data_IF_441631687432
#
_entry.id   IF_441631687432
#
_cell.length_a   1.000
_cell.length_b   1.000
_cell.length_c   1.000
_cell.angle_alpha   90.00
_cell.angle_beta   90.00
_cell.angle_gamma   90.00
#
_symmetry.space_group_name_H-M   'P 1'
#
loop_
_entity.id
_entity.type
_entity.pdbx_description
1 polymer ?
#
# COMPACT_ATOMS: atom_id res chain seq x y z
N UNK A 1 2.95 65.66 26.17
CA UNK A 1 3.91 64.98 25.30
C UNK A 1 4.08 63.55 26.28
N UNK A 2 4.33 63.23 27.29
CA UNK A 2 4.07 61.69 27.60
C UNK A 2 3.50 60.68 27.35
N UNK A 3 1.91 61.20 27.63
CA UNK A 3 1.06 59.84 27.03
C UNK A 3 1.05 59.27 25.80
N UNK A 4 1.35 59.49 24.73
CA UNK A 4 1.96 58.81 23.17
C UNK A 4 2.87 58.14 23.07
N UNK A 5 3.48 58.21 24.06
CA UNK A 5 4.48 57.51 24.33
C UNK A 5 4.69 55.87 24.60
N UNK A 6 3.64 56.09 25.85
CA UNK A 6 3.32 54.80 26.37
C UNK A 6 2.03 54.57 25.69
N UNK A 7 1.35 54.73 25.20
CA UNK A 7 0.12 54.51 24.05
C UNK A 7 1.27 53.33 22.63
N UNK A 8 2.06 54.12 22.43
CA UNK A 8 2.95 53.04 21.10
C UNK A 8 3.49 52.00 21.88
N UNK A 9 4.21 51.93 23.11
CA UNK A 9 4.93 51.17 23.76
C UNK A 9 4.15 49.93 23.98
N UNK A 10 2.96 50.00 24.58
CA UNK A 10 1.98 49.31 24.51
C UNK A 10 1.53 48.22 23.53
N UNK A 11 1.16 49.09 22.39
CA UNK A 11 0.91 48.57 21.12
C UNK A 11 2.12 48.32 20.08
N UNK A 12 2.95 48.40 20.79
CA UNK A 12 4.24 47.66 19.94
C UNK A 12 4.34 46.52 20.65
N UNK A 13 3.90 46.49 22.18
CA UNK A 13 4.15 45.04 22.55
C UNK A 13 2.75 43.76 22.50
N UNK A 14 2.03 44.55 22.22
CA UNK A 14 0.63 43.77 21.63
C UNK A 14 0.96 43.19 20.51
N UNK A 15 1.71 44.07 19.45
CA UNK A 15 1.94 43.42 17.89
C UNK A 15 3.10 42.30 17.86
N UNK A 16 3.70 42.62 19.53
CA UNK A 16 4.94 41.45 19.47
C UNK A 16 4.67 40.30 19.43
N UNK A 17 3.51 40.27 20.79
CA UNK A 17 3.14 38.72 21.24
C UNK A 17 2.15 38.18 20.24
N UNK A 18 1.63 38.86 19.48
CA UNK A 18 0.44 38.29 18.43
C UNK A 18 1.39 37.60 17.37
N UNK A 19 2.39 38.34 16.95
CA UNK A 19 3.53 37.57 15.52
C UNK A 19 4.16 36.29 16.49
N UNK A 20 4.58 36.42 17.71
CA UNK A 20 4.90 35.50 18.49
C UNK A 20 4.18 34.33 18.42
N UNK A 21 3.18 34.48 18.74
CA UNK A 21 1.75 33.70 18.74
C UNK A 21 1.35 33.02 17.42
N UNK A 22 1.66 33.65 16.42
CA UNK A 22 1.17 33.20 15.21
C UNK A 22 2.18 32.29 14.69
N UNK A 23 3.51 32.80 15.28
CA UNK A 23 4.90 32.03 15.28
C UNK A 23 4.99 30.85 15.45
N UNK A 24 4.33 30.31 16.70
CA UNK A 24 4.12 28.92 17.51
C UNK A 24 3.07 28.75 17.27
N UNK A 25 2.35 28.86 16.47
CA UNK A 25 0.68 28.01 16.03
C UNK A 25 1.05 27.74 14.37
N UNK A 26 2.03 27.74 13.94
CA UNK A 26 2.51 27.30 12.39
C UNK A 26 3.58 26.33 13.16
N UNK A 27 4.71 25.94 14.01
CA UNK A 27 4.83 25.06 14.09
C UNK A 27 4.55 23.46 14.04
N UNK A 28 3.68 23.56 14.53
CA UNK A 28 2.70 22.10 15.25
C UNK A 28 2.36 21.46 14.21
N UNK A 29 2.51 21.53 12.63
CA UNK A 29 1.74 20.37 11.47
C UNK A 29 2.53 19.20 10.90
N UNK A 30 4.11 19.64 12.11
CA UNK A 30 4.77 17.88 11.19
C UNK A 30 5.31 17.10 11.47
N UNK A 31 4.52 16.50 12.65
CA UNK A 31 4.87 15.51 13.11
C UNK A 31 3.45 14.60 13.51
N UNK A 32 2.82 13.89 12.21
CA UNK A 32 1.67 13.11 12.59
C UNK A 32 1.30 11.78 11.98
N UNK A 33 2.19 11.37 11.11
CA UNK A 33 2.61 10.11 9.76
C UNK A 33 3.25 8.98 10.42
N UNK A 34 4.41 8.84 11.61
CA UNK A 34 4.40 7.53 12.45
C UNK A 34 3.90 7.23 13.71
N UNK A 35 2.88 7.91 14.12
CA UNK A 35 1.59 8.04 15.03
C UNK A 35 0.59 7.46 14.05
N UNK A 36 0.29 7.81 13.35
CA UNK A 36 -0.85 7.06 12.50
C UNK A 36 -0.84 5.77 11.62
N UNK A 37 0.46 5.09 11.25
CA UNK A 37 0.96 3.85 11.54
C UNK A 37 0.75 3.17 12.96
N UNK A 38 1.25 3.39 13.62
CA UNK A 38 1.72 2.61 14.55
C UNK A 38 0.20 2.86 15.81
N UNK A 39 -0.65 3.51 15.39
CA UNK A 39 -1.95 3.65 15.68
C UNK A 39 -2.62 2.51 15.45
N UNK A 40 -2.66 1.81 14.50
CA UNK A 40 -3.39 0.88 13.32
C UNK A 40 -2.70 -0.29 13.07
N UNK A 41 -1.23 -0.50 12.51
CA UNK A 41 -0.70 -1.37 11.91
C UNK A 41 0.40 -1.80 13.10
N UNK A 42 1.29 -3.02 12.90
CA UNK A 42 2.24 -3.50 13.17
C UNK A 42 3.43 -3.74 12.03
N UNK A 43 4.71 -3.73 12.33
CA UNK A 43 5.53 -3.81 10.97
C UNK A 43 5.24 -4.74 10.58
N UNK A 44 4.56 -6.03 10.46
CA UNK A 44 4.64 -7.18 9.37
C UNK A 44 3.43 -6.89 8.27
N UNK A 45 3.07 -7.53 7.43
CA UNK A 45 2.12 -7.86 6.01
C UNK A 45 1.19 -8.59 6.40
N UNK A 46 0.18 -8.23 6.15
CA UNK A 46 -1.16 -9.00 5.80
C UNK A 46 -1.43 -9.12 4.52
N UNK A 47 -1.32 -10.64 4.15
CA UNK A 47 -1.51 -11.20 2.02
C UNK A 47 -2.84 -11.49 2.65
N UNK A 48 -3.60 -11.18 1.40
CA UNK A 48 -5.07 -11.94 1.51
C UNK A 48 -5.09 -11.88 -0.22
N UNK A 49 -5.47 -13.07 -0.15
CA UNK A 49 -5.40 -13.86 -1.35
C UNK A 49 -7.15 -14.41 -1.61
N UNK A 50 -7.65 -13.78 -2.72
CA UNK A 50 -8.79 -14.14 -3.71
C UNK A 50 -8.78 -14.80 -4.94
N UNK A 51 -9.96 -15.42 -5.03
CA UNK A 51 -10.43 -15.71 -6.25
C UNK A 51 -11.35 -14.26 -7.04
N UNK A 52 -10.88 -13.69 -8.42
CA UNK A 52 -11.40 -13.28 -9.47
C UNK A 52 -11.96 -14.01 -10.47
N UNK A 53 -13.26 -14.32 -10.19
CA UNK A 53 -13.94 -14.79 -11.30
C UNK A 53 -15.16 -14.40 -12.26
N UNK A 54 -14.59 -14.67 -13.15
CA UNK A 54 -15.83 -14.00 -14.05
C UNK A 54 -15.95 -13.61 -16.15
N UNK A 55 -16.26 -13.47 -16.42
CA UNK A 55 -16.69 -12.76 -17.93
C UNK A 55 -16.13 -11.62 -19.12
N UNK A 56 -16.32 -11.24 -20.15
CA UNK A 56 -16.34 -9.73 -20.11
C UNK A 56 -16.85 -8.71 -18.91
N UNK A 57 -18.18 -9.36 -18.95
CA UNK A 57 -19.13 -8.32 -18.56
C UNK A 57 -19.94 -8.80 -16.70
N UNK A 58 -19.20 -9.83 -16.22
CA UNK A 58 -19.46 -10.41 -14.98
C UNK A 58 -18.11 -10.47 -14.19
N UNK A 59 -18.03 -9.87 -12.61
CA UNK A 59 -17.00 -10.16 -12.40
C UNK A 59 -17.51 -10.44 -10.09
N UNK A 60 -16.87 -11.42 -9.80
CA UNK A 60 -17.19 -12.36 -8.74
C UNK A 60 -15.71 -12.23 -8.16
N UNK A 61 -15.58 -12.10 -6.79
CA UNK A 61 -14.54 -11.95 -5.73
C UNK A 61 -14.99 -13.39 -4.94
N UNK A 62 -13.82 -13.64 -4.55
CA UNK A 62 -14.16 -14.63 -2.97
C UNK A 62 -12.85 -14.75 -2.50
N UNK A 63 -13.00 -14.56 -1.09
CA UNK A 63 -11.50 -15.23 0.01
C UNK A 63 -11.20 -16.08 -0.41
N UNK A 64 -9.63 -16.57 -0.42
CA UNK A 64 -9.30 -18.24 -0.38
C UNK A 64 -8.54 -17.88 1.29
N UNK A 65 -7.80 -17.08 1.07
CA UNK A 65 -6.52 -17.19 2.57
C UNK A 65 -5.78 -15.80 2.95
N UNK A 66 -5.73 -15.76 3.82
CA UNK A 66 -4.89 -14.72 5.03
C UNK A 66 -3.83 -15.09 5.41
N UNK A 67 -3.09 -14.35 5.11
CA UNK A 67 -1.42 -14.21 5.76
C UNK A 67 -0.88 -13.60 6.86
N UNK A 68 0.22 -13.99 7.67
CA UNK A 68 0.69 -13.06 7.95
C UNK A 68 2.21 -13.19 7.88
N UNK A 69 2.55 -11.99 7.71
CA UNK A 69 4.04 -12.30 6.35
C UNK A 69 4.96 -11.00 7.56
N UNK A 70 6.26 -12.04 7.59
CA UNK A 70 7.01 -11.20 8.74
C UNK A 70 7.30 -9.40 8.62
N UNK A 71 7.76 -9.19 7.57
CA UNK A 71 8.03 -7.66 7.67
C UNK A 71 6.94 -6.71 6.91
N UNK A 72 6.67 -5.55 7.15
CA UNK A 72 5.84 -4.36 6.13
C UNK A 72 7.47 -3.58 5.36
N UNK A 73 7.36 -4.20 3.88
CA UNK A 73 7.95 -3.68 3.26
C UNK A 73 7.66 -1.96 2.52
N UNK A 74 6.33 -1.96 2.44
CA UNK A 74 5.60 -0.41 2.11
C UNK A 74 6.18 0.69 3.20
N UNK A 75 5.23 1.89 2.49
CA UNK A 75 5.48 2.72 2.80
C UNK A 75 4.40 2.84 4.20
N UNK A 76 5.21 3.64 5.77
CA UNK A 76 4.66 3.72 6.85
C UNK A 76 3.73 4.90 7.02
N UNK A 77 4.24 5.78 5.71
CA UNK A 77 3.45 7.49 5.65
C UNK A 77 2.34 7.51 5.02
N UNK A 78 2.43 7.35 4.04
CA UNK A 78 1.46 7.53 2.68
C UNK A 78 0.61 5.83 2.60
N UNK A 79 -0.19 5.92 3.59
CA UNK A 79 -1.02 4.75 3.91
C UNK A 79 -2.65 4.75 3.25
N UNK A 80 -2.58 5.95 2.48
CA UNK A 80 -3.65 6.06 1.69
C UNK A 80 -3.63 6.86 0.68
N UNK A 81 -3.74 5.45 -0.71
CA UNK A 81 -3.44 6.50 -1.90
C UNK A 81 -4.33 7.19 -2.61
N UNK A 82 -3.46 8.29 -2.88
CA UNK A 82 -4.27 9.77 -3.74
C UNK A 82 -3.72 9.58 -4.84
N UNK A 83 -2.91 9.05 -5.86
CA UNK A 83 -3.07 8.80 -6.79
C UNK A 83 -4.12 8.50 -7.70
N UNK A 84 -4.92 7.41 -7.88
CA UNK A 84 -6.36 7.60 -8.14
C UNK A 84 -6.01 6.92 -9.29
N UNK A 85 -4.93 5.88 -9.29
CA UNK A 85 -4.53 5.07 -10.57
C UNK A 85 -5.23 3.78 -10.76
N UNK A 86 -5.21 2.72 -11.29
CA UNK A 86 -5.14 1.37 -11.29
C UNK A 86 -6.97 0.94 -11.98
N UNK A 87 -7.25 0.23 -12.59
CA UNK A 87 -8.70 -0.53 -12.61
C UNK A 87 -9.25 -0.94 -11.57
N UNK A 88 -8.88 -0.97 -9.79
CA UNK A 88 -8.77 -1.60 -8.84
C UNK A 88 -8.32 -0.84 -7.65
N UNK A 89 -8.86 -1.19 -6.92
CA UNK A 89 -8.48 -0.27 -5.27
C UNK A 89 -9.25 -1.56 -4.31
N UNK A 90 -8.17 -1.27 -3.56
CA UNK A 90 -7.77 -2.23 -2.23
C UNK A 90 -8.37 -1.01 -1.22
N UNK A 91 -9.31 -1.43 0.00
CA UNK A 91 -9.26 -0.18 0.95
C UNK A 91 -9.70 -0.97 2.11
N UNK A 92 -8.73 -0.03 3.15
CA UNK A 92 -8.91 -1.32 4.58
C UNK A 92 -9.05 0.30 5.68
N UNK A 93 -10.79 -0.40 5.99
CA UNK A 93 -11.37 0.50 6.85
C UNK A 93 -10.88 -0.57 8.66
N UNK A 94 -10.68 0.26 9.56
CA UNK A 94 -10.90 0.17 10.82
C UNK A 94 -12.21 -0.41 11.59
N UNK A 95 -12.39 -1.84 11.66
CA UNK A 95 -14.38 -1.97 11.96
C UNK A 95 -14.36 -1.22 13.13
N UNK A 96 -14.09 -0.41 14.39
CA UNK A 96 -14.04 0.05 15.54
C UNK A 96 -14.84 1.81 15.21
N UNK A 97 -13.92 1.97 14.18
CA UNK A 97 -14.40 3.63 13.92
C UNK A 97 -14.32 3.74 12.77
N UNK A 98 -14.69 3.14 11.70
CA UNK A 98 -15.07 3.10 10.55
C UNK A 98 -14.45 3.97 9.45
N UNK A 99 -13.27 4.20 9.89
CA UNK A 99 -12.01 4.65 9.20
C UNK A 99 -11.10 4.04 8.41
N UNK A 100 -11.24 5.01 7.19
CA UNK A 100 -10.23 4.44 5.87
C UNK A 100 -8.81 4.53 6.84
N UNK A 101 -7.55 3.54 6.87
CA UNK A 101 -6.46 3.42 7.04
C UNK A 101 -5.78 2.96 6.10
N UNK A 102 -6.05 2.26 5.17
CA UNK A 102 -5.01 2.03 4.40
C UNK A 102 -5.65 2.12 2.84
N UNK A 103 -5.17 2.51 1.66
CA UNK A 103 -5.68 1.69 0.36
C UNK A 103 -4.30 2.13 -0.67
N UNK A 104 -4.53 1.24 -1.57
CA UNK A 104 -3.75 1.01 -2.60
C UNK A 104 -4.27 0.37 -4.13
N UNK A 105 -4.29 1.49 -5.04
CA UNK A 105 -4.67 1.18 -6.45
C UNK A 105 -3.84 0.03 -7.19
N UNK A 106 -4.22 -1.05 -8.18
CA UNK A 106 -3.71 -1.98 -8.63
C UNK A 106 -4.65 -2.08 -9.75
N UNK A 107 -3.43 -2.41 -11.13
CA UNK A 107 -4.39 -3.51 -12.21
C UNK A 107 -4.12 -5.16 -12.08
N UNK A 108 -4.81 -5.97 -12.49
CA UNK A 108 -4.53 -7.10 -12.17
C UNK A 108 -5.16 -7.80 -14.04
N UNK A 109 -4.26 -9.00 -13.96
CA UNK A 109 -4.17 -9.83 -15.08
C UNK A 109 -5.16 -10.65 -15.60
N UNK A 110 -6.71 -10.83 -14.56
CA UNK A 110 -8.04 -10.65 -14.84
C UNK A 110 -8.12 -9.57 -16.00
N UNK A 111 -8.22 -8.01 -15.43
CA UNK A 111 -8.73 -7.46 -15.85
C UNK A 111 -8.29 -7.34 -16.97
N UNK A 112 -6.99 -7.47 -17.81
CA UNK A 112 -6.91 -7.33 -18.83
C UNK A 112 -6.99 -8.28 -19.41
N UNK A 113 -7.42 -9.89 -19.37
CA UNK A 113 -7.97 -11.01 -19.67
C UNK A 113 -9.44 -10.33 -20.40
N UNK A 114 -10.13 -9.77 -19.13
CA UNK A 114 -11.43 -8.93 -19.86
C UNK A 114 -11.56 -8.29 -21.12
N UNK A 115 -10.67 -7.81 -21.42
CA UNK A 115 -10.03 -7.15 -22.89
C UNK A 115 -9.97 -7.99 -23.52
N UNK A 116 -10.32 -9.51 -23.49
CA UNK A 116 -9.43 -10.45 -25.15
C UNK A 116 -11.10 -10.82 -25.88
N UNK A 117 -10.93 -11.18 -26.33
CA UNK A 117 -11.98 -11.91 -27.68
C UNK A 117 -12.67 -13.32 -26.92
N UNK A 118 -11.60 -14.16 -25.99
CA UNK A 118 -12.01 -15.00 -25.31
C UNK A 118 -13.18 -14.88 -24.04
N UNK A 119 -13.16 -13.57 -23.20
CA UNK A 119 -13.49 -13.68 -22.31
C UNK A 119 -15.02 -12.76 -22.87
N UNK A 120 -15.21 -11.79 -24.26
CA UNK A 120 -16.40 -11.81 -25.20
C UNK A 120 -17.32 -13.23 -25.11
N UNK A 121 -16.86 -14.10 -25.31
CA UNK A 121 -17.05 -15.36 -26.01
C UNK A 121 -18.26 -15.56 -24.84
N UNK A 122 -18.07 -15.11 -23.58
CA UNK A 122 -19.01 -15.48 -22.20
C UNK A 122 -18.19 -16.64 -21.77
N UNK A 123 -17.03 -16.66 -21.67
CA UNK A 123 -15.96 -17.35 -20.92
C UNK A 123 -16.10 -17.23 -19.49
N UNK A 124 -16.11 -17.92 -18.61
CA UNK A 124 -15.89 -18.13 -17.38
C UNK A 124 -14.48 -17.99 -17.26
N UNK A 125 -13.82 -17.54 -16.24
CA UNK A 125 -12.28 -18.06 -15.94
C UNK A 125 -11.97 -17.18 -14.59
N UNK A 126 -11.27 -18.05 -14.09
CA UNK A 126 -11.15 -17.52 -12.57
C UNK A 126 -9.25 -17.37 -12.65
N UNK A 127 -8.83 -16.22 -11.74
CA UNK A 127 -7.70 -16.06 -11.75
C UNK A 127 -7.34 -16.45 -9.75
N UNK A 128 -6.33 -16.19 -9.83
CA UNK A 128 -5.82 -16.07 -7.79
C UNK A 128 -4.84 -14.52 -8.12
N UNK A 129 -5.43 -14.02 -6.96
CA UNK A 129 -5.01 -12.74 -6.95
C UNK A 129 -4.15 -12.59 -5.45
N UNK A 130 -3.52 -11.71 -5.27
CA UNK A 130 -3.20 -11.67 -3.64
C UNK A 130 -3.01 -9.86 -3.42
N UNK A 131 -3.93 -9.10 -2.53
CA UNK A 131 -3.26 -7.59 -2.06
C UNK A 131 -2.57 -7.91 -0.45
N UNK A 132 -1.94 -6.88 -0.39
CA UNK A 132 -0.61 -6.79 0.73
C UNK A 132 -1.25 -5.47 1.23
N UNK A 133 -1.07 -5.41 2.58
CA UNK A 133 -1.12 -4.28 3.30
C UNK A 133 -0.87 -4.23 4.86
N UNK A 134 -0.24 -3.44 5.45
CA UNK A 134 0.28 -3.93 6.83
C UNK A 134 -0.53 -4.18 7.68
N UNK A 135 -0.06 -5.19 8.64
CA UNK A 135 -0.70 -6.20 9.30
C UNK A 135 -1.52 -5.07 10.19
N UNK A 136 -2.72 -5.00 10.87
CA UNK A 136 -3.80 -4.71 11.50
C UNK A 136 -3.38 -5.15 12.98
N UNK A 137 -3.85 -4.03 13.60
CA UNK A 137 -3.86 -4.31 15.25
C UNK A 137 -5.17 -4.97 15.79
N UNK A 138 -6.30 -4.59 15.00
CA UNK A 138 -7.28 -4.81 15.14
C UNK A 138 -8.38 -5.05 13.71
N UNK A 139 -9.14 -5.63 13.98
CA UNK A 139 -10.21 -6.30 13.07
C UNK A 139 -10.32 -5.36 12.16
N UNK A 140 -10.42 -5.26 10.71
CA UNK A 140 -10.57 -4.52 9.48
C UNK A 140 -11.68 -5.37 8.41
N UNK A 141 -12.09 -4.39 8.25
CA UNK A 141 -12.79 -4.23 6.67
C UNK A 141 -12.39 -4.28 5.59
N UNK A 142 -11.77 -4.96 4.45
CA UNK A 142 -11.43 -5.41 3.25
C UNK A 142 -12.42 -5.24 2.29
N UNK A 143 -11.93 -3.96 1.67
CA UNK A 143 -12.96 -3.69 0.40
C UNK A 143 -12.25 -3.70 -1.05
N UNK A 144 -12.58 -4.42 -1.95
CA UNK A 144 -11.94 -4.46 -3.39
C UNK A 144 -12.51 -3.08 -4.29
N UNK A 145 -12.27 -2.16 -4.46
CA UNK A 145 -13.43 -1.26 -5.52
C UNK A 145 -12.66 -1.58 -6.77
N UNK A 146 -14.09 -1.54 -7.42
CA UNK A 146 -13.96 -1.67 -9.35
C UNK A 146 -14.14 -0.39 -10.02
N UNK A 147 -13.27 0.02 -11.06
CA UNK A 147 -13.66 1.39 -11.57
C UNK A 147 -14.98 0.88 -12.55
N UNK A 148 -16.19 1.90 -12.97
CA UNK A 148 -17.28 2.02 -13.39
C UNK A 148 -16.98 2.63 -14.92
N UNK A 149 -17.55 2.63 -16.15
CA UNK A 149 -17.16 3.53 -16.94
C UNK A 149 -17.65 4.67 -17.01
N UNK A 150 -17.99 5.37 -15.88
CA UNK A 150 -17.46 6.83 -15.37
C UNK A 150 -16.43 6.89 -14.47
N UNK A 151 -15.31 5.99 -14.72
CA UNK A 151 -13.94 6.13 -13.99
C UNK A 151 -14.25 6.43 -11.75
N UNK A 152 -15.71 6.03 -11.97
CA UNK A 152 -15.75 6.03 -10.13
C UNK A 152 -15.94 4.83 -10.00
N UNK A 153 -14.37 4.36 -8.20
CA UNK A 153 -14.70 3.39 -8.06
C UNK A 153 -15.77 2.52 -7.15
N UNK A 154 -16.51 1.58 -7.33
CA UNK A 154 -17.83 0.93 -7.13
C UNK A 154 -17.09 -0.43 -5.50
N UNK A 155 -17.65 -0.53 -5.13
CA UNK A 155 -17.27 -1.32 -3.85
C UNK A 155 -17.63 -2.67 -4.74
N UNK A 156 -17.33 -3.54 -4.86
CA UNK A 156 -17.73 -4.98 -5.39
C UNK A 156 -17.48 -6.37 -4.65
N UNK A 157 -16.28 -6.37 -3.65
CA UNK A 157 -15.75 -7.29 -2.81
C UNK A 157 -15.65 -6.62 -1.04
N UNK A 158 -16.25 -7.45 -0.71
CA UNK A 158 -15.87 -7.15 1.30
C UNK A 158 -15.75 -8.16 2.18
N UNK A 159 -15.08 -8.16 3.00
CA UNK A 159 -14.71 -9.16 3.85
C UNK A 159 -13.87 -8.69 5.19
N UNK A 160 -14.61 -9.12 6.07
CA UNK A 160 -14.58 -8.95 7.94
C UNK A 160 -13.31 -9.61 8.31
N UNK A 161 -11.87 -9.19 8.36
CA UNK A 161 -11.06 -9.87 9.04
C UNK A 161 -10.60 -9.54 10.66
N UNK A 162 -10.46 -10.37 11.22
CA UNK A 162 -10.06 -10.97 12.39
C UNK A 162 -8.22 -11.24 12.70
N UNK A 163 -7.34 -10.21 13.07
CA UNK A 163 -5.95 -10.54 12.88
C UNK A 163 -5.30 -11.31 13.64
N UNK A 164 -6.44 -11.81 15.17
CA UNK A 164 -6.29 -13.00 16.19
C UNK A 164 -6.81 -13.99 16.02
N UNK A 165 -7.28 -14.09 14.55
CA UNK A 165 -8.05 -14.99 14.36
C UNK A 165 -7.05 -16.26 13.70
N UNK A 166 -7.66 -17.64 14.12
CA UNK A 166 -6.79 -18.99 13.88
C UNK A 166 -6.94 -19.20 12.45
N UNK A 167 -7.39 -18.18 11.41
CA UNK A 167 -7.87 -18.79 9.84
C UNK A 167 -6.65 -17.86 9.44
N UNK A 168 -6.10 -16.66 10.39
CA UNK A 168 -4.97 -16.10 9.62
C UNK A 168 -3.69 -16.59 9.40
N UNK A 169 -3.26 -17.98 8.72
CA UNK A 169 -1.93 -18.90 8.42
C UNK A 169 -0.44 -18.06 9.08
N UNK A 170 0.31 -18.45 9.76
CA UNK A 170 1.44 -17.60 10.10
C UNK A 170 2.20 -18.97 10.03
N UNK A 171 2.33 -20.16 9.51
CA UNK A 171 3.30 -20.98 9.37
C UNK A 171 4.62 -20.34 8.66
N UNK A 172 5.51 -20.55 9.27
CA UNK A 172 6.78 -20.43 8.76
C UNK A 172 7.57 -20.97 7.36
N UNK A 173 7.29 -20.58 6.22
CA UNK A 173 7.70 -21.15 5.22
C UNK A 173 9.42 -21.30 5.00
N UNK A 174 9.95 -22.77 5.68
CA UNK A 174 11.69 -22.15 4.83
C UNK A 174 11.26 -22.69 3.49
N UNK A 175 11.35 -21.90 2.65
CA UNK A 175 11.28 -22.13 1.00
C UNK A 175 12.80 -22.78 0.47
N UNK A 176 13.87 -22.56 1.39
CA UNK A 176 15.05 -23.33 1.18
C UNK A 176 15.68 -22.29 -0.39
N UNK A 177 14.99 -20.83 -0.51
CA UNK A 177 15.87 -20.31 -1.92
C UNK A 177 17.06 -19.40 -0.66
N UNK A 178 18.19 -19.28 -2.13
CA UNK A 178 19.18 -18.16 -1.30
C UNK A 178 18.70 -16.86 -2.21
N UNK A 179 18.43 -15.53 -1.07
CA UNK A 179 18.42 -14.79 -2.11
C UNK A 179 19.79 -13.74 -2.12
N UNK A 180 19.89 -13.17 -3.18
CA UNK A 180 21.34 -12.53 -3.72
C UNK A 180 20.40 -11.04 -3.50
N UNK A 181 21.42 -10.51 -2.61
CA UNK A 181 21.34 -9.11 -3.09
C UNK A 181 22.16 -8.78 -3.97
N UNK A 182 21.88 -7.98 -5.16
CA UNK A 182 22.35 -7.27 -6.05
C UNK A 182 22.74 -5.54 -5.44
N UNK A 183 22.12 -4.80 -4.79
CA UNK A 183 22.79 -3.85 -4.14
C UNK A 183 21.74 -3.10 -3.08
N UNK A 184 22.26 -2.34 -1.89
CA UNK A 184 20.87 -2.26 -0.90
C UNK A 184 21.60 -0.37 -0.71
N UNK A 185 20.32 0.26 -0.44
CA UNK A 185 20.90 1.57 -0.19
C UNK A 185 19.51 2.23 1.13
N UNK A 186 19.63 1.17 1.80
CA UNK A 186 18.86 1.52 3.47
C UNK A 186 17.64 0.30 3.41
N UNK A 187 17.30 0.94 4.76
CA UNK A 187 16.20 0.23 5.48
C UNK A 187 15.12 0.18 4.05
N UNK A 188 13.76 -0.81 3.94
CA UNK A 188 12.62 -1.13 3.60
C UNK A 188 11.89 0.30 3.39
N UNK A 189 11.52 0.47 4.60
CA UNK A 189 10.36 1.42 5.48
C UNK A 189 10.79 3.01 4.58
N UNK A 190 12.53 3.19 3.94
CA UNK A 190 12.86 4.18 3.27
C UNK A 190 13.21 4.22 1.85
N UNK A 191 13.00 2.98 1.52
CA UNK A 191 13.30 2.61 -0.11
C UNK A 191 11.88 1.88 -0.48
N UNK A 192 12.48 1.46 -2.11
CA UNK A 192 11.47 0.62 -3.03
C UNK A 192 12.30 -0.51 -3.01
N UNK A 193 11.84 -1.83 -2.41
CA UNK A 193 12.55 -3.09 -2.20
C UNK A 193 11.96 -3.37 -3.59
N UNK A 194 12.66 -4.32 -4.82
CA UNK A 194 12.56 -4.41 -6.09
C UNK A 194 13.14 -6.18 -5.34
N UNK A 195 11.89 -7.73 -5.96
CA UNK A 195 12.48 -8.56 -5.96
C UNK A 195 12.41 -9.21 -7.39
N UNK A 196 13.60 -9.26 -8.05
CA UNK A 196 13.77 -10.10 -9.25
C UNK A 196 14.00 -11.63 -9.75
N UNK A 197 13.01 -12.27 -9.89
CA UNK A 197 12.87 -13.55 -9.95
C UNK A 197 13.55 -14.12 -11.44
N UNK A 198 14.03 -15.34 -11.12
CA UNK A 198 14.31 -15.52 -11.84
C UNK A 198 13.32 -16.44 -12.74
N UNK A 199 12.62 -17.04 -13.82
CA UNK A 199 11.83 -17.87 -14.43
C UNK A 199 12.45 -18.90 -15.59
N UNK A 200 12.11 -19.44 -15.79
CA UNK A 200 12.88 -20.52 -17.08
C UNK A 200 14.50 -20.69 -16.91
N UNK A 201 14.90 -20.07 -16.08
CA UNK A 201 16.47 -20.43 -15.86
C UNK A 201 16.69 -22.12 -14.83
N UNK A 202 17.76 -22.87 -15.01
CA UNK A 202 18.10 -23.83 -14.54
C UNK A 202 18.37 -23.89 -13.36
N UNK A 203 19.06 -25.28 -12.11
CA UNK A 203 20.14 -24.16 -11.20
C UNK A 203 21.64 -24.24 -11.76
N UNK A 204 21.72 -24.89 -12.78
CA UNK A 204 23.14 -24.62 -13.35
C UNK A 204 23.12 -23.25 -13.74
N UNK A 205 22.04 -22.72 -14.35
CA UNK A 205 22.33 -21.19 -14.84
C UNK A 205 22.41 -20.21 -13.82
N UNK A 206 22.53 -20.27 -12.94
CA UNK A 206 22.58 -19.33 -11.52
C UNK A 206 23.56 -18.00 -12.16
N UNK A 207 24.66 -18.57 -12.33
CA UNK A 207 25.58 -17.23 -12.91
C UNK A 207 25.37 -16.45 -14.30
N UNK A 208 23.83 -17.24 -15.25
CA UNK A 208 23.84 -16.75 -16.34
C UNK A 208 22.11 -15.28 -15.61
N UNK A 209 21.25 -15.90 -15.00
CA UNK A 209 20.60 -15.59 -13.99
C UNK A 209 21.30 -14.00 -13.46
N UNK A 210 22.69 -14.12 -12.43
CA UNK A 210 23.16 -13.25 -12.02
C UNK A 210 23.80 -11.99 -13.24
N UNK A 211 24.41 -12.61 -14.41
CA UNK A 211 24.63 -11.42 -15.07
C UNK A 211 23.57 -10.64 -15.71
N UNK A 212 22.56 -11.79 -16.02
CA UNK A 212 21.26 -10.75 -16.59
C UNK A 212 20.99 -9.60 -15.55
N UNK A 213 20.37 -9.74 -14.53
CA UNK A 213 20.04 -8.90 -13.35
C UNK A 213 20.78 -8.11 -13.34
N UNK A 214 22.37 -7.99 -13.04
CA UNK A 214 22.87 -7.09 -13.62
C UNK A 214 23.02 -5.85 -14.63
N UNK A 215 22.99 -6.50 -15.75
CA UNK A 215 22.56 -5.75 -17.19
C UNK A 215 21.15 -4.83 -16.75
N UNK A 216 19.87 -5.97 -16.45
CA UNK A 216 19.06 -5.17 -16.45
C UNK A 216 18.85 -4.30 -15.38
N UNK A 217 19.25 -4.27 -14.35
CA UNK A 217 19.50 -3.07 -13.22
C UNK A 217 20.39 -1.90 -14.11
N UNK A 218 21.38 -2.22 -14.53
CA UNK A 218 22.07 -1.37 -15.40
C UNK A 218 21.25 -0.81 -16.12
N UNK A 219 20.39 -1.44 -16.92
CA UNK A 219 19.62 -0.36 -17.51
C UNK A 219 18.62 0.57 -17.24
N UNK A 220 17.71 0.29 -15.89
CA UNK A 220 16.78 0.73 -15.09
C UNK A 220 17.13 1.86 -14.78
N UNK A 221 18.60 2.24 -13.87
CA UNK A 221 18.81 3.24 -13.48
C UNK A 221 19.92 4.28 -14.50
N UNK A 222 19.99 3.74 -15.79
CA UNK A 222 20.79 5.05 -16.67
C UNK A 222 19.57 5.68 -17.31
N UNK A 223 18.31 4.78 -17.75
CA UNK A 223 17.55 6.28 -18.13
C UNK A 223 17.32 7.17 -17.03
N UNK A 224 18.19 8.18 -17.09
CA UNK A 224 17.99 9.55 -16.09
C UNK A 224 17.22 10.80 -17.46
#
# INVERSE_FOLDING_TARGET
>A
MLGIYQLMEVIMKRRNVIWVALLLVTMTVAVQSSDTFDRFFVSKTMRVDYFHTGTKTSEIFSLDQVYEEPIWAGSKVNLIDTLNLGKYLVKVFDVQTNQLIYSRGFCSIFGEWQTTTEAAQGVYRTFHESVLFPFPKRSVQVVIAVRDNQMHFQNKFSTVIDPNSRFVNREKHDHGYKVYQVFNHGPCEKKVDLLILGDGYTAAEMEKFRRDVQHYVGVMFDTS
#
